data_IF_343145690228
#
_entry.id   IF_343145690228
#
_cell.length_a   1.000
_cell.length_b   1.000
_cell.length_c   1.000
_cell.angle_alpha   90.00
_cell.angle_beta   90.00
_cell.angle_gamma   90.00
#
_symmetry.space_group_name_H-M   'P 1'
#
loop_
_entity.id
_entity.type
_entity.pdbx_description
1 polymer ?
#
# COMPACT_ATOMS: atom_id res chain seq x y z
N UNK A 1 15.92 16.93 2.97
CA UNK A 1 15.99 16.15 2.27
C UNK A 1 16.74 15.85 1.23
N UNK A 2 16.38 16.42 -0.28
CA UNK A 2 16.59 16.50 -0.92
C UNK A 2 17.71 16.84 -1.94
N UNK A 3 19.09 17.18 -1.02
CA UNK A 3 19.85 17.71 -0.95
C UNK A 3 21.01 16.30 -0.58
N UNK A 4 21.07 14.86 0.21
CA UNK A 4 21.44 14.04 0.61
C UNK A 4 21.54 13.15 -0.56
N UNK A 5 22.26 12.33 -1.03
CA UNK A 5 22.27 11.49 -2.18
C UNK A 5 21.49 10.35 -2.11
N UNK A 6 21.89 9.72 -1.13
CA UNK A 6 21.27 8.40 -0.33
C UNK A 6 19.84 8.69 -0.66
N UNK A 7 19.16 9.96 0.05
CA UNK A 7 18.18 9.75 0.10
C UNK A 7 17.01 10.26 -0.73
N UNK A 8 17.83 11.43 -2.20
CA UNK A 8 17.50 11.13 -3.34
C UNK A 8 17.17 10.24 -4.39
N UNK A 9 18.20 9.21 -3.78
CA UNK A 9 18.38 8.23 -4.85
C UNK A 9 16.78 7.15 -4.55
N UNK A 10 16.92 6.79 -3.39
CA UNK A 10 15.86 6.04 -2.66
C UNK A 10 14.98 6.11 -2.75
N UNK A 11 14.45 7.89 -3.12
CA UNK A 11 13.35 8.61 -4.02
C UNK A 11 12.88 7.97 -5.31
N UNK A 12 14.06 8.47 -5.97
CA UNK A 12 13.87 8.23 -7.30
C UNK A 12 13.75 6.89 -7.68
N UNK A 13 14.27 5.74 -6.89
CA UNK A 13 14.06 4.50 -7.05
C UNK A 13 12.89 3.99 -7.09
N UNK A 14 12.06 4.74 -5.92
CA UNK A 14 10.69 4.15 -5.41
C UNK A 14 9.96 4.26 -7.04
N UNK A 15 10.68 5.74 -7.76
CA UNK A 15 9.27 6.06 -8.28
C UNK A 15 9.79 5.30 -9.80
N UNK A 16 10.65 4.60 -9.88
CA UNK A 16 11.30 4.28 -10.56
C UNK A 16 10.61 2.73 -11.20
N UNK A 17 10.71 2.06 -9.98
CA UNK A 17 9.90 1.06 -9.69
C UNK A 17 8.57 0.87 -10.28
N UNK A 18 7.72 2.01 -9.91
CA UNK A 18 6.24 2.45 -10.08
C UNK A 18 6.24 2.64 -11.87
N UNK A 19 6.86 3.46 -12.17
CA UNK A 19 6.94 4.00 -13.84
C UNK A 19 7.21 3.07 -14.68
N UNK A 20 8.30 2.02 -14.24
CA UNK A 20 9.00 1.33 -15.31
C UNK A 20 8.20 -0.71 -15.30
N UNK A 21 6.85 -0.53 -14.21
CA UNK A 21 6.26 -1.29 -13.89
C UNK A 21 5.00 -1.32 -14.97
N UNK A 22 4.58 -2.46 -16.26
CA UNK A 22 4.22 -2.42 -16.94
C UNK A 22 2.59 -3.05 -16.39
N UNK A 23 2.53 -3.63 -15.35
CA UNK A 23 1.69 -3.95 -14.72
C UNK A 23 0.96 -3.11 -13.52
N UNK A 24 -0.04 -2.87 -13.33
CA UNK A 24 -0.40 -1.83 -12.19
C UNK A 24 -0.89 -3.13 -11.11
N UNK A 25 -1.26 -4.18 -10.99
CA UNK A 25 -1.26 -5.83 -10.36
C UNK A 25 -0.67 -6.19 -9.67
N UNK A 26 0.93 -5.58 -10.15
CA UNK A 26 2.08 -6.30 -9.54
C UNK A 26 2.63 -5.60 -8.92
N UNK A 27 2.26 -4.14 -8.19
CA UNK A 27 3.12 -3.09 -7.25
C UNK A 27 1.79 -2.63 -6.83
N UNK A 28 1.72 -2.13 -5.53
CA UNK A 28 0.98 -1.66 -4.08
C UNK A 28 1.52 -0.68 -4.41
N UNK A 29 1.10 0.50 -3.60
CA UNK A 29 1.17 1.31 -3.29
C UNK A 29 1.24 1.37 -1.31
N UNK A 30 2.33 1.79 -0.63
CA UNK A 30 2.65 1.86 0.81
C UNK A 30 3.81 3.25 0.99
N UNK A 31 3.50 3.55 1.86
CA UNK A 31 4.16 4.66 2.82
C UNK A 31 5.13 4.17 3.90
N UNK A 32 4.71 2.85 3.97
CA UNK A 32 5.39 2.24 5.43
C UNK A 32 5.23 2.94 6.25
N UNK A 33 4.08 3.57 6.68
CA UNK A 33 4.15 4.38 7.57
C UNK A 33 3.88 3.72 9.42
N UNK A 34 4.74 4.48 10.37
CA UNK A 34 5.33 5.75 10.27
C UNK A 34 6.78 6.09 9.82
N UNK A 35 7.24 5.19 9.59
CA UNK A 35 8.79 4.90 9.54
C UNK A 35 9.49 4.86 8.13
N UNK A 36 8.74 4.75 7.17
CA UNK A 36 9.15 5.24 5.97
C UNK A 36 8.43 6.55 5.18
N UNK A 37 7.45 6.77 6.09
CA UNK A 37 6.77 7.89 5.53
C UNK A 37 5.57 8.01 6.12
N UNK A 38 4.62 9.53 6.46
CA UNK A 38 3.22 10.12 6.60
C UNK A 38 2.66 8.90 5.58
N UNK A 39 1.25 8.61 6.18
CA UNK A 39 -0.04 8.11 5.00
C UNK A 39 -0.11 9.11 4.45
N UNK A 40 -0.20 10.52 4.73
CA UNK A 40 -0.55 11.85 4.43
C UNK A 40 -0.05 12.18 2.78
N UNK A 41 1.36 11.72 2.71
CA UNK A 41 1.86 12.19 1.82
C UNK A 41 1.21 11.43 0.66
N UNK A 42 0.33 10.09 0.76
CA UNK A 42 -0.08 9.53 -0.49
C UNK A 42 -0.43 10.56 -1.66
N UNK A 43 -1.69 12.08 -1.58
CA UNK A 43 -1.46 12.63 -2.41
C UNK A 43 -0.11 13.20 -3.29
N UNK A 44 0.68 13.33 -2.54
CA UNK A 44 1.81 14.25 -3.26
C UNK A 44 2.57 13.16 -4.06
N UNK A 45 2.66 11.22 -3.78
CA UNK A 45 3.20 10.26 -4.33
C UNK A 45 2.23 10.27 -5.31
N UNK A 46 0.99 10.50 -5.71
CA UNK A 46 0.38 10.02 -6.50
C UNK A 46 0.23 11.35 -7.91
N UNK A 47 0.59 12.63 -6.92
CA UNK A 47 0.78 13.41 -8.51
C UNK A 47 2.30 13.29 -8.78
N UNK A 48 3.13 12.48 -8.36
CA UNK A 48 4.32 12.29 -8.85
C UNK A 48 4.54 11.70 -9.34
N UNK A 49 3.38 10.61 -9.88
CA UNK A 49 2.83 9.32 -10.46
C UNK A 49 2.27 10.06 -11.84
N UNK A 50 1.43 10.60 -11.65
CA UNK A 50 0.20 11.22 -12.31
C UNK A 50 0.45 12.20 -13.42
N UNK A 51 1.93 13.10 -12.62
CA UNK A 51 2.23 14.78 -13.33
C UNK A 51 4.14 14.65 -13.28
N UNK A 52 4.05 14.74 -14.77
CA UNK A 52 5.57 14.46 -15.38
C UNK A 52 5.75 15.70 -14.93
N UNK A 53 5.25 16.54 -15.43
CA UNK A 53 5.94 17.95 -15.45
C UNK A 53 6.11 18.46 -13.98
N UNK A 54 5.38 17.91 -12.87
CA UNK A 54 5.82 17.93 -11.22
C UNK A 54 6.99 17.57 -11.23
N UNK A 55 6.68 15.96 -11.65
CA UNK A 55 7.78 15.14 -11.01
C UNK A 55 9.26 15.91 -11.87
N UNK A 56 9.41 16.19 -12.87
CA UNK A 56 10.69 16.96 -13.22
C UNK A 56 10.76 18.07 -12.46
N UNK A 57 10.31 19.25 -12.20
CA UNK A 57 10.26 20.52 -11.25
C UNK A 57 11.12 19.69 -10.04
N UNK A 58 10.53 18.68 -9.33
CA UNK A 58 10.89 17.88 -7.91
C UNK A 58 12.01 17.61 -8.06
N UNK A 59 12.59 16.85 -9.26
CA UNK A 59 14.29 16.72 -9.74
C UNK A 59 14.80 17.39 -9.94
N UNK A 60 14.91 18.71 -10.20
CA UNK A 60 15.40 19.70 -10.41
C UNK A 60 16.06 20.14 -9.06
N UNK A 61 15.65 19.84 -7.81
CA UNK A 61 15.70 20.19 -6.70
C UNK A 61 16.54 19.54 -5.78
N UNK A 62 16.63 18.17 -6.45
CA UNK A 62 17.16 17.10 -5.68
C UNK A 62 19.02 16.91 -6.03
N UNK A 63 19.62 15.95 -5.29
CA UNK A 63 20.85 15.50 -5.55
C UNK A 63 21.37 15.25 -6.56
N UNK A 64 22.16 16.54 -7.62
CA UNK A 64 21.90 16.08 -8.79
C UNK A 64 22.82 14.62 -9.55
N UNK A 65 23.63 14.34 -8.86
CA UNK A 65 24.71 12.65 -8.80
C UNK A 65 23.63 12.04 -8.26
N UNK A 66 22.31 11.61 -7.86
CA UNK A 66 21.80 10.88 -7.65
C UNK A 66 20.64 10.30 -8.78
N UNK A 67 20.55 11.95 -9.01
CA UNK A 67 19.19 12.20 -10.46
C UNK A 67 20.39 11.61 -11.75
N UNK A 68 21.33 12.08 -11.82
CA UNK A 68 22.34 11.37 -13.04
C UNK A 68 22.39 10.15 -13.02
N UNK A 69 22.55 9.31 -11.65
CA UNK A 69 22.55 7.86 -11.33
C UNK A 69 20.98 6.85 -11.88
N UNK A 70 20.06 7.71 -12.01
CA UNK A 70 19.00 6.99 -11.64
C UNK A 70 18.11 7.45 -13.42
N UNK A 71 17.31 6.47 -13.59
CA UNK A 71 16.32 6.21 -15.32
C UNK A 71 15.13 7.26 -15.22
N UNK A 72 15.05 7.94 -13.95
CA UNK A 72 13.76 8.60 -13.78
C UNK A 72 13.59 10.50 -14.85
N UNK A 73 14.81 10.25 -14.99
CA UNK A 73 15.14 11.29 -15.97
C UNK A 73 14.18 11.42 -17.41
N UNK A 74 14.63 9.66 -17.95
CA UNK A 74 13.93 9.32 -19.16
C UNK A 74 12.59 8.80 -19.25
N UNK A 75 12.25 8.82 -17.57
CA UNK A 75 10.64 8.17 -18.02
C UNK A 75 9.32 9.24 -18.32
N UNK A 76 8.47 9.21 -19.37
CA UNK A 76 7.87 10.06 -19.77
C UNK A 76 6.22 9.16 -18.89
N UNK A 77 6.37 8.41 -18.64
CA UNK A 77 4.92 7.91 -18.56
C UNK A 77 4.09 8.36 -17.26
N UNK A 78 2.84 8.38 -16.97
CA UNK A 78 2.40 8.82 -16.35
C UNK A 78 1.40 7.94 -15.93
N UNK A 79 0.38 7.66 -14.65
CA UNK A 79 -0.63 6.70 -14.02
C UNK A 79 -1.61 7.65 -14.76
N UNK A 80 -2.61 6.14 -14.88
CA UNK A 80 -3.76 6.94 -15.19
C UNK A 80 -4.83 6.94 -14.12
N UNK A 81 -5.87 7.80 -13.69
CA UNK A 81 -6.55 7.55 -12.21
C UNK A 81 -7.49 6.09 -11.97
N UNK A 82 -6.99 5.13 -13.56
CA UNK A 82 -7.39 3.43 -13.13
C UNK A 82 -5.82 2.82 -12.61
N UNK A 83 -5.32 2.88 -12.97
CA UNK A 83 -3.96 2.40 -12.19
C UNK A 83 -3.77 2.80 -11.08
N UNK A 84 -3.93 4.27 -10.54
CA UNK A 84 -3.87 4.73 -9.13
C UNK A 84 -5.21 4.01 -8.25
N UNK A 85 -6.33 3.66 -8.52
CA UNK A 85 -7.22 2.86 -7.79
C UNK A 85 -6.62 1.33 -8.04
N UNK A 86 -6.16 1.02 -8.82
CA UNK A 86 -5.74 -0.75 -8.92
C UNK A 86 -4.45 -0.11 -8.09
N UNK A 87 -3.39 0.47 -7.72
CA UNK A 87 -2.08 0.26 -7.13
C UNK A 87 -1.95 0.81 -5.40
N UNK A 88 -3.57 1.58 -5.29
CA UNK A 88 -3.14 1.93 -3.89
C UNK A 88 -4.89 1.13 -3.44
N UNK A 89 -5.92 0.79 -4.00
CA UNK A 89 -6.91 0.19 -3.40
C UNK A 89 -7.55 -1.41 -4.06
N UNK A 90 -7.72 -1.72 -5.56
CA UNK A 90 -7.88 -3.04 -5.82
C UNK A 90 -6.56 -3.94 -5.66
N UNK A 91 -5.54 -3.83 -6.07
CA UNK A 91 -4.35 -4.49 -5.79
C UNK A 91 -4.03 -5.06 -4.53
N UNK A 92 -3.80 -3.69 -3.56
CA UNK A 92 -3.66 -4.17 -1.87
C UNK A 92 -4.97 -4.97 -1.13
N UNK A 93 -6.13 -5.37 -1.76
CA UNK A 93 -7.63 -6.06 -1.66
C UNK A 93 -7.41 -7.42 -2.16
N UNK A 94 -6.77 -7.08 -3.23
CA UNK A 94 -6.03 -8.99 -3.69
C UNK A 94 -5.47 -9.46 -3.31
N UNK A 95 -4.21 -8.49 -3.13
CA UNK A 95 -3.06 -8.87 -2.09
C UNK A 95 -3.36 -9.63 -1.02
N UNK A 96 -4.21 -8.96 -0.16
CA UNK A 96 -5.07 -9.59 0.87
C UNK A 96 -6.06 -10.68 1.35
N UNK A 97 -6.38 -10.83 0.57
CA UNK A 97 -7.64 -11.90 -0.19
C UNK A 97 -8.89 -10.98 0.36
N UNK A 98 -8.95 -10.26 0.33
CA UNK A 98 -10.09 -9.24 0.81
C UNK A 98 -11.22 -8.98 -0.44
N UNK A 99 -12.02 -10.81 -0.75
CA UNK A 99 -12.58 -10.39 -1.25
C UNK A 99 -13.66 -9.48 -1.92
N UNK A 100 -14.65 -9.16 -0.75
CA UNK A 100 -15.19 -7.95 -0.70
C UNK A 100 -15.25 -6.27 -0.55
N UNK A 101 -13.59 -6.30 -1.10
CA UNK A 101 -13.18 -4.62 -1.05
C UNK A 101 -12.04 -4.59 -2.41
N UNK A 102 -12.06 -3.07 -2.14
CA UNK A 102 -11.41 -2.82 -3.67
C UNK A 102 -11.90 -3.25 -4.76
N UNK A 103 -13.31 -3.44 -4.99
CA UNK A 103 -14.39 -3.00 -6.13
C UNK A 103 -15.83 -2.61 -5.67
N UNK A 104 -16.53 -2.56 -6.51
CA UNK A 104 -18.07 -1.58 -6.90
C UNK A 104 -18.87 -2.93 -7.31
N UNK A 105 -18.25 -3.75 -7.23
CA UNK A 105 -19.38 -4.88 -7.46
C UNK A 105 -20.62 -5.32 -6.75
N UNK A 106 -21.26 -6.57 -7.01
CA UNK A 106 -22.44 -6.62 -6.17
C UNK A 106 -21.70 -7.61 -4.74
N UNK A 107 -22.13 -7.56 -4.10
CA UNK A 107 -21.50 -8.29 -3.28
C UNK A 107 -20.16 -7.54 -2.26
N UNK A 108 -19.92 -6.51 -2.72
CA UNK A 108 -18.76 -5.80 -1.75
C UNK A 108 -19.37 -4.91 -0.84
N UNK A 109 -18.35 -4.83 0.36
CA UNK A 109 -18.54 -3.72 1.00
C UNK A 109 -18.89 -2.12 0.83
N UNK A 110 -19.53 -1.33 1.59
CA UNK A 110 -20.05 0.03 1.00
C UNK A 110 -19.09 0.95 1.45
N UNK A 111 -17.85 0.46 0.56
CA UNK A 111 -16.60 1.40 1.02
C UNK A 111 -16.58 2.13 -0.29
N UNK A 112 -16.57 3.53 -0.15
CA UNK A 112 -16.67 4.40 -1.21
C UNK A 112 -16.27 5.64 -0.58
N UNK A 113 -15.09 6.07 -1.62
CA UNK A 113 -14.55 7.54 -1.94
C UNK A 113 -14.91 8.29 -3.20
N UNK A 114 -14.98 9.20 -3.43
CA UNK A 114 -15.98 10.47 -4.17
C UNK A 114 -15.35 11.55 -4.12
N UNK A 115 -13.82 11.47 -5.20
CA UNK A 115 -13.49 13.18 -5.18
C UNK A 115 -14.43 13.51 -6.29
N UNK A 116 -13.75 15.30 -6.26
CA UNK A 116 -14.10 16.51 -7.05
C UNK A 116 -13.07 15.59 -8.23
N UNK A 117 -13.36 16.25 -9.88
CA UNK A 117 -12.28 16.73 -10.53
C UNK A 117 -11.30 17.54 -10.49
N UNK A 118 -10.40 17.74 -10.07
CA UNK A 118 -8.94 18.46 -10.41
C UNK A 118 -7.79 18.00 -11.59
N UNK A 119 -7.58 19.62 -11.97
CA UNK A 119 -5.98 19.10 -12.71
C UNK A 119 -5.14 19.15 -11.38
N UNK A 120 -4.96 19.54 -10.38
CA UNK A 120 -3.79 19.31 -9.31
C UNK A 120 -4.16 18.01 -8.64
N UNK A 121 -3.39 16.97 -8.87
CA UNK A 121 -3.97 15.30 -8.66
C UNK A 121 -3.87 15.70 -6.69
N UNK A 122 -2.50 16.29 -6.21
CA UNK A 122 -2.55 16.62 -4.87
C UNK A 122 -3.30 17.18 -4.09
N UNK A 123 -4.39 17.67 -4.48
CA UNK A 123 -5.51 18.38 -3.68
C UNK A 123 -6.77 17.75 -4.42
N UNK A 124 -6.54 17.30 -5.54
CA UNK A 124 -8.06 16.55 -5.25
C UNK A 124 -8.03 15.10 -4.33
N UNK A 125 -6.64 14.79 -4.47
CA UNK A 125 -6.59 13.17 -3.26
C UNK A 125 -6.29 13.59 -1.90
N UNK A 126 -6.02 15.02 -1.40
CA UNK A 126 -6.07 15.28 0.15
C UNK A 126 -7.59 15.36 0.38
N UNK A 127 -8.34 16.15 -0.13
CA UNK A 127 -9.76 16.27 -0.03
C UNK A 127 -10.76 15.30 -0.81
N UNK A 128 -11.18 14.38 -0.27
CA UNK A 128 -12.33 13.39 -0.89
C UNK A 128 -13.44 14.58 -0.18
N UNK A 129 -14.50 14.37 -1.46
CA UNK A 129 -16.05 15.04 -0.96
C UNK A 129 -17.08 14.62 -0.46
N UNK A 130 -16.61 13.10 -0.91
CA UNK A 130 -17.62 11.71 -0.22
C UNK A 130 -17.09 10.74 0.27
N UNK A 131 -17.27 10.16 1.83
CA UNK A 131 -16.45 8.94 2.33
C UNK A 131 -17.77 8.05 3.24
N UNK A 132 -17.82 6.46 2.19
CA UNK A 132 -18.85 5.53 3.16
C UNK A 132 -17.60 4.90 3.39
N UNK A 133 -18.14 4.20 4.38
CA UNK A 133 -17.46 2.80 5.06
C UNK A 133 -18.54 1.91 5.49
N UNK A 134 -18.86 0.77 4.71
CA UNK A 134 -19.30 -0.04 5.18
C UNK A 134 -20.85 0.59 4.76
N UNK A 135 -21.06 1.17 4.20
CA UNK A 135 -22.25 1.78 3.92
C UNK A 135 -22.98 3.15 4.69
N UNK A 136 -22.05 3.42 5.73
CA UNK A 136 -22.45 4.89 6.17
C UNK A 136 -21.26 5.59 5.72
N UNK A 137 -22.23 7.50 6.06
CA UNK A 137 -21.67 8.62 5.45
C UNK A 137 -20.93 8.58 6.78
N UNK A 138 -19.41 9.02 6.26
CA UNK A 138 -18.35 9.83 7.11
C UNK A 138 -17.85 10.81 6.68
N UNK A 139 -17.86 11.22 5.58
CA UNK A 139 -17.79 12.74 5.09
C UNK A 139 -19.04 12.85 3.91
N UNK A 140 -19.12 14.26 3.65
CA UNK A 140 -20.15 14.94 2.83
C UNK A 140 -19.92 16.23 2.32
N UNK A 141 -19.58 16.62 1.39
CA UNK A 141 -19.05 17.76 0.94
C UNK A 141 -17.53 18.53 1.84
N UNK A 142 -16.84 17.42 1.60
CA UNK A 142 -15.72 17.94 2.64
C UNK A 142 -15.41 17.87 4.01
N UNK A 143 -15.99 17.41 4.35
CA UNK A 143 -16.50 17.93 6.18
C UNK A 143 -17.14 16.42 6.81
N UNK A 144 -17.03 16.55 7.86
CA UNK A 144 -16.93 14.85 8.86
C UNK A 144 -18.58 14.83 9.70
N UNK A 145 -19.27 14.03 8.60
CA UNK A 145 -20.85 14.43 8.86
C UNK A 145 -21.25 13.07 10.56
N UNK A 146 -20.51 12.20 10.41
CA UNK A 146 -20.52 10.88 11.41
C UNK A 146 -18.84 10.45 12.13
N UNK A 147 -18.73 9.75 12.64
CA UNK A 147 -17.53 8.95 13.19
C UNK A 147 -18.13 7.44 13.00
N UNK A 148 -17.05 6.73 12.88
CA UNK A 148 -17.03 4.96 12.13
C UNK A 148 -16.62 4.58 13.36
N UNK A 149 -17.38 3.84 14.24
CA UNK A 149 -17.22 3.28 15.34
C UNK A 149 -16.97 1.53 15.26
N UNK A 150 -17.36 1.20 13.99
CA UNK A 150 -17.55 -0.57 14.23
C UNK A 150 -16.11 -0.60 13.70
N UNK A 151 -15.12 -0.92 14.28
CA UNK A 151 -14.29 -1.76 13.81
C UNK A 151 -14.10 -3.17 13.81
N UNK A 152 -13.46 -3.55 12.05
CA UNK A 152 -13.36 -5.04 11.90
C UNK A 152 -12.23 -5.31 11.75
N UNK A 153 -11.63 -6.36 12.57
CA UNK A 153 -10.40 -6.72 12.22
C UNK A 153 -10.27 -7.84 11.53
N UNK A 154 -9.17 -7.77 10.89
CA UNK A 154 -8.95 -8.86 9.91
C UNK A 154 -7.42 -9.36 10.44
N UNK A 155 -7.62 -10.82 10.19
CA UNK A 155 -6.42 -11.59 10.42
C UNK A 155 -6.09 -12.58 9.03
N UNK A 156 -5.21 -12.48 8.59
CA UNK A 156 -4.50 -13.62 7.54
C UNK A 156 -4.27 -14.70 8.02
N UNK A 157 -4.13 -16.06 8.39
CA UNK A 157 -3.94 -17.25 8.19
C UNK A 157 -2.96 -17.77 7.62
N UNK A 158 -2.57 -17.37 7.06
CA UNK A 158 -1.62 -18.54 5.78
C UNK A 158 -1.40 -19.76 6.59
N UNK A 159 -1.51 -20.97 5.42
CA UNK A 159 -0.92 -22.15 5.41
C UNK A 159 0.55 -22.49 5.73
N UNK A 160 0.46 -22.86 6.76
CA UNK A 160 2.03 -23.79 7.21
C UNK A 160 2.03 -24.95 7.44
N UNK A 161 3.58 -25.85 7.15
CA UNK A 161 3.69 -26.94 7.40
C UNK A 161 4.46 -27.05 9.13
N UNK A 162 3.28 -27.68 10.22
CA UNK A 162 3.87 -27.63 11.67
C UNK A 162 5.20 -28.32 11.69
N UNK A 163 5.97 -29.15 11.12
CA UNK A 163 6.89 -29.94 11.63
C UNK A 163 8.37 -28.77 11.17
N UNK A 164 8.01 -27.76 10.32
CA UNK A 164 9.09 -26.49 10.31
C UNK A 164 9.64 -26.20 11.92
N UNK A 165 8.63 -26.31 12.87
CA UNK A 165 8.90 -26.13 14.07
C UNK A 165 9.88 -26.94 15.03
N UNK A 166 9.88 -28.22 14.19
CA UNK A 166 11.38 -29.16 14.51
C UNK A 166 12.64 -28.55 14.45
N UNK A 167 12.49 -27.55 13.40
CA UNK A 167 13.80 -27.15 12.56
C UNK A 167 14.00 -25.43 13.57
N UNK A 168 12.96 -24.55 13.70
CA UNK A 168 13.10 -23.57 14.26
C UNK A 168 13.43 -23.41 15.45
N UNK A 169 12.97 -24.31 16.08
CA UNK A 169 12.74 -24.58 17.83
C UNK A 169 14.60 -24.96 18.71
N UNK A 170 15.40 -25.74 18.13
CA UNK A 170 16.53 -25.39 18.26
C UNK A 170 17.68 -24.37 17.52
N UNK A 171 17.16 -24.04 16.20
CA UNK A 171 17.84 -22.77 15.98
C UNK A 171 17.72 -21.62 16.86
N UNK A 172 16.40 -21.28 17.51
CA UNK A 172 15.92 -20.16 18.37
C UNK A 172 17.09 -20.48 19.64
N UNK A 173 16.94 -21.88 20.07
CA UNK A 173 17.51 -22.01 20.99
C UNK A 173 19.00 -21.79 21.19
N UNK A 174 19.67 -21.65 19.76
CA UNK A 174 21.04 -21.96 19.72
C UNK A 174 21.76 -20.20 19.13
N UNK A 175 20.82 -19.82 18.95
CA UNK A 175 21.20 -18.29 18.24
C UNK A 175 19.85 -17.09 19.02
N UNK A 176 19.07 -16.97 19.59
CA UNK A 176 18.45 -16.35 19.94
C UNK A 176 18.65 -16.18 21.58
N UNK A 177 18.53 -14.94 22.24
CA UNK A 177 17.88 -14.93 23.37
C UNK A 177 16.70 -14.64 24.18
N UNK A 178 15.80 -14.78 23.10
CA UNK A 178 14.30 -15.32 23.55
C UNK A 178 13.98 -16.70 23.28
N UNK A 179 13.40 -17.62 23.84
CA UNK A 179 12.66 -18.67 23.18
C UNK A 179 11.62 -18.83 23.04
N UNK A 180 12.14 -19.91 21.45
CA UNK A 180 10.60 -20.00 20.83
C UNK A 180 9.26 -19.52 21.18
N UNK A 181 8.86 -20.82 22.13
CA UNK A 181 7.58 -20.38 23.08
C UNK A 181 7.23 -18.77 23.07
N UNK A 182 7.87 -18.23 23.38
CA UNK A 182 7.41 -16.53 23.80
C UNK A 182 7.68 -15.68 22.52
N UNK A 183 7.71 -16.14 21.37
CA UNK A 183 7.23 -15.80 19.48
C UNK A 183 5.56 -15.49 19.61
N UNK A 184 5.18 -16.94 19.78
CA UNK A 184 3.90 -16.72 18.97
C UNK A 184 3.00 -15.81 19.70
N UNK A 185 1.91 -15.38 19.53
CA UNK A 185 1.19 -14.25 20.25
C UNK A 185 0.11 -15.35 20.54
N UNK A 186 -0.47 -15.07 21.24
CA UNK A 186 -1.49 -15.88 22.15
C UNK A 186 -2.59 -15.65 21.22
N UNK A 187 -3.65 -16.34 20.56
CA UNK A 187 -4.88 -16.12 20.26
C UNK A 187 -5.60 -14.82 21.11
N UNK A 188 -5.82 -15.33 22.45
CA UNK A 188 -6.49 -14.12 23.09
C UNK A 188 -6.05 -12.70 23.14
N UNK A 189 -5.03 -12.40 22.19
CA UNK A 189 -4.80 -10.92 22.12
C UNK A 189 -4.85 -10.66 20.56
N UNK A 190 -5.03 -11.96 19.98
CA UNK A 190 -5.52 -11.46 18.36
C UNK A 190 -7.09 -11.70 18.45
N UNK A 191 -7.71 -10.19 18.50
CA UNK A 191 -9.41 -10.24 18.12
C UNK A 191 -9.60 -10.04 16.44
N UNK A 192 -9.97 -10.96 15.94
CA UNK A 192 -10.51 -11.06 14.74
C UNK A 192 -11.89 -11.24 14.58
N UNK A 193 -12.54 -10.26 13.58
CA UNK A 193 -13.85 -10.41 13.72
C UNK A 193 -14.08 -11.03 11.94
N UNK A 194 -13.11 -11.63 11.24
CA UNK A 194 -12.80 -12.42 10.50
C UNK A 194 -11.21 -12.60 9.71
N UNK A 195 -11.42 -14.36 9.86
CA UNK A 195 -10.20 -14.69 9.64
C UNK A 195 -10.43 -15.04 8.40
N UNK A 196 -9.22 -14.98 7.40
CA UNK A 196 -9.13 -14.89 6.39
C UNK A 196 -8.06 -16.40 6.07
N UNK A 197 -8.35 -17.47 5.57
CA UNK A 197 -6.94 -18.45 5.26
C UNK A 197 -6.76 -18.63 4.00
N UNK A 198 -5.18 -18.20 3.68
CA UNK A 198 -4.40 -17.98 2.91
C UNK A 198 -3.89 -19.50 2.50
N UNK A 199 -4.12 -20.24 1.41
CA UNK A 199 -3.27 -21.49 0.94
C UNK A 199 -2.79 -21.46 0.04
N UNK A 200 -1.45 -22.40 0.25
CA UNK A 200 -0.55 -22.25 -0.87
C UNK A 200 -1.23 -22.80 -2.13
N UNK A 201 -0.86 -21.73 -2.76
CA UNK A 201 -0.79 -21.64 -4.58
C UNK A 201 0.16 -22.90 -5.30
N UNK A 202 -0.53 -23.87 -5.33
CA UNK A 202 0.44 -25.03 -5.75
C UNK A 202 1.24 -24.38 -7.38
N UNK A 203 2.21 -24.82 -7.69
CA UNK A 203 3.30 -24.50 -7.98
C UNK A 203 2.75 -23.52 -9.80
N UNK A 204 2.95 -22.35 -10.10
CA UNK A 204 2.63 -21.43 -10.74
C UNK A 204 3.79 -21.98 -12.32
N UNK A 205 4.25 -22.90 -11.57
CA UNK A 205 5.50 -23.47 -12.71
C UNK A 205 5.56 -24.83 -13.15
N UNK A 206 4.21 -25.86 -13.13
CA UNK A 206 3.65 -26.40 -13.81
C UNK A 206 3.05 -26.20 -15.00
N UNK A 207 3.11 -25.58 -16.09
CA UNK A 207 2.80 -25.56 -17.37
C UNK A 207 3.90 -25.34 -18.14
#
# INVERSE_FOLDING_TARGET
>A
MGHVYTHALQWAIGLEIFLLSKDPWRIVLSTDHPNGGSFANYPLIIKLLMDRTFRKECMGVLNEKAMNASLLKDLDREYTLEEICIISRAGPAKCLGLKEKGHLGVGADGDVTIYDMLDDKEQMFSAPRYVMKAGQLLIADHEFVSDYTDKKILRVAPEYDESIENVIKPFFDDFYSVSYKNYPVDDSFLHANKIIESKKKNNIYEN
#
